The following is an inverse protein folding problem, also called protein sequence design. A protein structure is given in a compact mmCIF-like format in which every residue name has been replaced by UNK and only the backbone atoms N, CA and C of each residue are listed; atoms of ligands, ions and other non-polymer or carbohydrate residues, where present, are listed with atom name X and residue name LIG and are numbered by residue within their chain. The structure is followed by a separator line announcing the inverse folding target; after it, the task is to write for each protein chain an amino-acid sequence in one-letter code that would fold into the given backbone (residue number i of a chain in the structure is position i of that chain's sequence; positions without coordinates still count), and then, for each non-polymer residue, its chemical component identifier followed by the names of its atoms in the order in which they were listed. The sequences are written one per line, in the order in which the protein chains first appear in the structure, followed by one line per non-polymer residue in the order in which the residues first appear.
data_IF_689631620740
#
_entry.id   IF_689631620740
#
_cell.length_a   1.000
_cell.length_b   1.000
_cell.length_c   1.000
_cell.angle_alpha   90.00
_cell.angle_beta   90.00
_cell.angle_gamma   90.00
#
_symmetry.space_group_name_H-M   'P 1'
#
loop_
_entity.id
_entity.type
_entity.pdbx_description
1 polymer ?
#
# COMPACT_ATOMS: atom_id res chain seq x y z
N UNK A 1 12.46 -51.34 16.71
CA UNK A 1 10.87 -50.82 16.63
C UNK A 1 10.77 -49.49 16.98
N UNK A 2 11.22 -48.54 15.79
CA UNK A 2 11.45 -47.42 16.42
C UNK A 2 10.16 -46.26 16.18
N UNK A 3 9.81 -45.78 17.91
CA UNK A 3 9.56 -44.72 18.78
C UNK A 3 9.37 -43.71 17.74
N UNK A 4 9.82 -43.30 16.61
CA UNK A 4 9.89 -42.12 16.27
C UNK A 4 9.63 -42.00 14.88
N UNK A 5 9.09 -43.29 14.34
CA UNK A 5 8.24 -42.83 12.80
C UNK A 5 6.49 -42.76 12.95
N UNK A 6 6.18 -42.86 14.14
CA UNK A 6 4.35 -42.46 14.30
C UNK A 6 4.38 -40.81 14.58
N UNK A 7 5.28 -40.10 14.67
CA UNK A 7 4.95 -38.54 15.09
C UNK A 7 4.73 -37.79 13.73
N UNK A 8 5.68 -38.21 13.16
CA UNK A 8 5.46 -37.39 10.99
C UNK A 8 4.08 -38.09 10.71
N UNK A 9 3.62 -38.67 10.34
CA UNK A 9 2.59 -39.64 9.61
C UNK A 9 1.54 -38.45 9.89
N UNK A 10 1.25 -38.04 10.83
CA UNK A 10 0.28 -37.32 11.82
C UNK A 10 0.39 -36.21 10.94
N UNK A 11 1.10 -35.68 11.04
CA UNK A 11 1.02 -34.15 10.54
C UNK A 11 0.52 -33.57 9.02
N UNK A 12 0.91 -34.62 7.76
CA UNK A 12 0.67 -34.67 7.19
C UNK A 12 -0.98 -34.87 6.17
N UNK A 13 -1.40 -35.87 7.50
CA UNK A 13 -2.97 -36.14 7.51
C UNK A 13 -3.72 -34.79 7.80
N UNK A 14 -3.23 -33.65 8.68
CA UNK A 14 -4.16 -32.28 8.91
C UNK A 14 -3.83 -31.69 7.72
N UNK A 15 -2.64 -31.71 6.68
CA UNK A 15 -2.79 -30.82 5.59
C UNK A 15 -3.57 -31.02 4.25
N UNK A 16 -5.19 -31.79 4.46
CA UNK A 16 -5.39 -32.47 3.42
C UNK A 16 -6.84 -31.69 3.42
N UNK A 17 -7.35 -30.87 3.83
CA UNK A 17 -8.69 -30.58 4.27
C UNK A 17 -8.41 -29.39 2.48
N UNK A 18 -8.55 -29.74 1.42
CA UNK A 18 -8.33 -28.93 0.26
C UNK A 18 -9.85 -27.66 0.14
N UNK A 19 -8.62 -26.69 0.16
CA UNK A 19 -9.17 -25.51 0.32
C UNK A 19 -10.53 -25.21 -0.67
N UNK A 20 -11.59 -24.39 -0.32
CA UNK A 20 -12.32 -24.82 -0.90
C UNK A 20 -12.26 -23.78 -2.16
N UNK A 21 -12.64 -24.02 -3.22
CA UNK A 21 -12.16 -23.54 -4.73
C UNK A 21 -12.68 -21.90 -4.69
N UNK A 22 -13.43 -21.52 -3.70
CA UNK A 22 -13.94 -20.07 -4.14
C UNK A 22 -12.73 -19.26 -3.09
N UNK A 23 -11.83 -19.70 -2.13
CA UNK A 23 -10.72 -19.26 -1.81
C UNK A 23 -9.19 -19.18 -3.04
N UNK A 24 -9.31 -19.98 -4.06
CA UNK A 24 -8.04 -20.45 -4.40
C UNK A 24 -7.80 -18.90 -4.89
N UNK A 25 -8.14 -17.94 -5.39
CA UNK A 25 -7.58 -17.02 -6.32
C UNK A 25 -6.76 -15.90 -4.80
N UNK A 26 -7.42 -16.12 -3.31
CA UNK A 26 -6.49 -15.47 -2.52
C UNK A 26 -5.21 -15.54 -1.74
N UNK A 27 -5.32 -17.27 -2.45
CA UNK A 27 -3.90 -17.88 -2.18
C UNK A 27 -2.82 -17.88 -3.16
N UNK A 28 -3.19 -17.58 -4.50
CA UNK A 28 -2.55 -17.44 -5.77
C UNK A 28 -1.23 -17.03 -5.47
N UNK A 29 0.00 -17.13 -6.20
CA UNK A 29 1.04 -16.83 -5.92
C UNK A 29 0.98 -15.65 -6.38
N UNK A 30 1.70 -14.41 -5.31
CA UNK A 30 2.03 -12.91 -6.02
C UNK A 30 3.13 -12.99 -7.33
N UNK A 31 3.53 -13.84 -8.03
CA UNK A 31 4.29 -13.75 -8.77
C UNK A 31 3.22 -14.03 -10.17
N UNK A 32 2.23 -14.28 -10.08
CA UNK A 32 1.20 -14.19 -11.29
C UNK A 32 0.81 -13.04 -11.42
N UNK A 33 0.63 -11.95 -10.32
CA UNK A 33 0.15 -10.48 -10.24
C UNK A 33 1.01 -9.56 -11.81
N UNK A 34 -0.35 -9.16 -12.57
CA UNK A 34 0.89 -8.72 -13.65
C UNK A 34 1.65 -7.73 -13.50
N UNK A 35 3.13 -8.05 -13.92
CA UNK A 35 4.01 -6.98 -13.67
C UNK A 35 5.18 -6.90 -12.50
N UNK A 36 4.66 -8.30 -11.91
CA UNK A 36 5.44 -8.48 -10.60
C UNK A 36 6.07 -9.29 -11.46
N UNK A 37 7.47 -9.31 -11.48
CA UNK A 37 8.69 -10.39 -11.59
C UNK A 37 9.05 -11.30 -10.60
N UNK A 38 9.42 -12.20 -10.99
CA UNK A 38 10.11 -13.15 -9.87
C UNK A 38 11.21 -12.61 -8.80
N UNK A 39 11.84 -11.81 -9.05
CA UNK A 39 13.01 -10.69 -8.43
C UNK A 39 11.81 -9.76 -7.02
N UNK A 40 10.98 -9.07 -7.73
CA UNK A 40 10.11 -8.54 -6.85
C UNK A 40 9.03 -9.60 -6.03
N UNK A 41 8.25 -10.53 -6.64
CA UNK A 41 7.91 -11.41 -6.07
C UNK A 41 8.58 -11.93 -4.74
N UNK A 42 9.65 -12.16 -5.09
CA UNK A 42 10.41 -12.61 -3.55
C UNK A 42 11.05 -11.58 -2.46
N UNK A 43 10.91 -10.59 -2.71
CA UNK A 43 11.03 -9.30 -1.58
C UNK A 43 10.22 -9.30 -1.41
N UNK A 44 8.66 -9.16 -1.98
CA UNK A 44 7.41 -9.14 -1.40
C UNK A 44 7.32 -10.65 -0.79
N UNK A 45 7.27 -11.59 -1.05
CA UNK A 45 7.26 -12.89 -0.52
C UNK A 45 7.63 -12.91 1.16
N UNK A 46 9.23 -12.53 0.87
CA UNK A 46 9.92 -12.20 2.48
C UNK A 46 9.67 -11.39 3.62
N UNK A 47 8.77 -10.38 2.61
CA UNK A 47 8.93 -8.79 3.62
C UNK A 47 6.86 -9.25 4.04
N UNK A 48 6.24 -9.57 2.99
CA UNK A 48 4.76 -9.75 3.61
C UNK A 48 4.06 -10.81 3.30
N UNK A 49 4.59 -11.63 2.48
CA UNK A 49 4.05 -12.91 2.32
C UNK A 49 3.98 -13.57 0.91
N UNK A 50 3.58 -14.42 0.45
CA UNK A 50 3.85 -15.12 -0.72
C UNK A 50 2.48 -14.88 -1.18
N UNK A 51 1.39 -14.88 -1.33
CA UNK A 51 -0.20 -14.93 -1.50
C UNK A 51 -0.96 -13.44 -1.29
N UNK A 52 -1.87 -13.79 -2.60
CA UNK A 52 -2.76 -12.76 -3.22
C UNK A 52 -3.08 -12.01 -1.18
N UNK A 53 -3.77 -13.22 -0.53
CA UNK A 53 -4.43 -12.32 0.71
C UNK A 53 -3.49 -11.70 1.85
N UNK A 54 -2.35 -12.29 1.26
CA UNK A 54 -1.05 -11.41 2.39
C UNK A 54 -0.92 -10.19 2.02
N UNK A 55 -1.18 -10.13 0.94
CA UNK A 55 -0.88 -8.07 0.02
C UNK A 55 -2.12 -7.52 0.83
N UNK A 56 -3.37 -8.38 0.63
CA UNK A 56 -4.52 -7.41 0.89
C UNK A 56 -4.51 -7.58 2.43
N UNK A 57 -4.25 -8.21 3.34
CA UNK A 57 -3.91 -7.91 4.74
C UNK A 57 -2.84 -6.57 5.33
N UNK A 58 -2.07 -6.65 4.22
CA UNK A 58 -1.02 -5.40 4.37
C UNK A 58 -1.62 -3.65 3.86
N UNK A 59 -2.40 -3.40 5.10
CA UNK A 59 -2.89 -2.26 5.20
C UNK A 59 -2.34 -0.83 5.17
N UNK A 60 -2.76 0.45 4.45
CA UNK A 60 -2.00 1.64 4.61
C UNK A 60 -2.05 2.06 5.81
N UNK A 61 -1.15 3.07 6.16
CA UNK A 61 -1.14 3.28 7.85
C UNK A 61 -0.75 4.70 7.57
N UNK A 62 -1.14 5.30 6.31
CA UNK A 62 -1.02 7.05 6.53
C UNK A 62 -1.51 7.03 4.85
N UNK A 63 -1.73 8.65 4.34
CA UNK A 63 -1.84 8.89 3.35
C UNK A 63 -1.27 10.48 2.84
N UNK A 64 -1.15 10.32 1.70
CA UNK A 64 -0.70 11.83 0.98
C UNK A 64 -1.94 12.39 0.10
N UNK A 65 -2.23 13.31 0.85
CA UNK A 65 -3.21 14.12 0.43
C UNK A 65 -2.85 15.21 -0.72
N UNK A 66 -3.11 15.60 -1.62
CA UNK A 66 -2.44 15.99 -2.70
C UNK A 66 -3.92 16.68 -3.40
N UNK A 67 -4.62 17.02 -2.91
CA UNK A 67 -5.96 17.89 -3.08
C UNK A 67 -5.73 19.51 -3.57
N UNK A 68 -4.75 19.85 -2.32
CA UNK A 68 -4.46 21.02 -2.21
C UNK A 68 -3.67 22.25 -3.69
N UNK A 69 -4.34 23.10 -3.70
CA UNK A 69 -4.10 23.87 -5.10
C UNK A 69 -3.66 25.23 -4.10
N UNK A 70 -2.77 25.50 -3.27
CA UNK A 70 -2.90 27.08 -2.66
C UNK A 70 -2.13 27.85 -3.99
N UNK A 71 -1.73 28.97 -3.33
CA UNK A 71 -1.06 29.97 -4.54
C UNK A 71 0.13 30.33 -3.54
N UNK A 72 0.93 30.87 -4.31
CA UNK A 72 2.45 30.60 -3.15
C UNK A 72 2.45 31.37 -1.80
N UNK A 73 1.19 32.60 -1.82
CA UNK A 73 1.72 33.08 -0.86
C UNK A 73 0.29 32.22 0.25
N UNK A 74 -0.20 31.40 -0.27
CA UNK A 74 -1.04 30.87 0.97
C UNK A 74 -0.59 29.32 1.13
N UNK A 75 0.36 28.95 0.77
CA UNK A 75 1.39 27.98 0.90
C UNK A 75 1.51 27.70 2.18
N UNK A 76 1.66 26.91 2.74
CA UNK A 76 2.25 26.71 3.81
C UNK A 76 3.44 26.05 3.67
N UNK A 77 4.48 26.18 5.07
CA UNK A 77 5.62 25.04 5.47
C UNK A 77 5.41 23.53 5.24
N UNK A 78 5.94 23.07 4.67
CA UNK A 78 5.72 21.82 5.03
C UNK A 78 4.27 20.76 4.77
N UNK A 79 3.61 22.17 3.54
CA UNK A 79 2.34 21.32 3.20
C UNK A 79 2.62 20.40 1.99
N UNK A 80 1.90 19.53 1.68
CA UNK A 80 1.84 18.63 0.03
C UNK A 80 0.59 19.12 -0.27
N UNK A 81 1.50 20.06 -1.75
CA UNK A 81 0.69 20.81 -2.25
C UNK A 81 0.66 20.22 -4.08
N UNK A 82 -0.19 20.45 -4.68
CA UNK A 82 0.16 20.87 -6.17
C UNK A 82 -0.17 21.84 -6.97
N UNK A 83 0.73 21.78 -7.87
CA UNK A 83 0.76 23.60 -8.51
C UNK A 83 0.80 23.22 -10.15
N UNK A 84 0.17 24.00 -10.59
CA UNK A 84 0.18 24.08 -11.93
C UNK A 84 1.38 25.18 -12.44
N UNK A 85 2.50 25.12 -12.93
CA UNK A 85 3.51 25.63 -13.24
C UNK A 85 3.97 26.08 -14.80
N UNK A 86 4.92 27.23 -14.93
CA UNK A 86 5.31 27.37 -16.22
C UNK A 86 7.04 28.10 -15.92
N UNK A 87 7.50 26.69 -16.44
CA UNK A 87 9.20 26.41 -16.28
C UNK A 87 9.68 27.94 -17.12
N UNK A 88 10.31 29.03 -16.03
CA UNK A 88 11.01 30.15 -16.38
C UNK A 88 12.52 29.77 -16.97
N UNK A 89 13.32 29.15 -16.03
CA UNK A 89 14.51 29.14 -16.28
C UNK A 89 15.29 27.93 -15.47
N UNK A 90 16.56 27.45 -15.87
CA UNK A 90 17.13 26.09 -14.96
C UNK A 90 18.77 26.49 -14.89
N UNK A 91 19.02 26.53 -14.20
CA UNK A 91 20.45 26.79 -13.49
C UNK A 91 20.67 25.50 -12.94
N UNK A 92 20.96 24.57 -13.82
CA UNK A 92 21.58 23.68 -13.78
C UNK A 92 23.27 23.41 -14.07
N UNK A 93 23.95 23.00 -12.77
CA UNK A 93 25.49 22.66 -12.55
C UNK A 93 25.98 21.74 -13.65
N UNK A 94 27.22 22.42 -14.20
CA UNK A 94 27.59 21.18 -14.67
C UNK A 94 28.42 20.01 -13.79
N UNK A 95 27.85 19.18 -14.25
CA UNK A 95 29.09 18.05 -13.74
C UNK A 95 28.69 17.76 -11.96
N UNK A 96 29.26 16.98 -11.08
CA UNK A 96 29.12 17.04 -10.03
C UNK A 96 29.81 18.08 -9.06
N UNK A 97 29.55 18.93 -9.06
CA UNK A 97 29.62 20.28 -8.44
C UNK A 97 29.12 20.46 -6.67
N UNK A 98 27.80 19.18 -6.60
CA UNK A 98 27.58 19.14 -4.75
C UNK A 98 26.70 20.63 -4.86
N UNK A 99 26.63 21.50 -6.38
CA UNK A 99 25.49 22.21 -5.79
C UNK A 99 23.98 22.16 -6.59
N UNK A 100 22.71 21.97 -5.88
CA UNK A 100 21.82 21.41 -6.88
C UNK A 100 21.17 22.11 -7.51
N UNK A 101 20.17 21.54 -8.90
CA UNK A 101 19.89 21.76 -9.68
C UNK A 101 18.48 23.25 -9.23
N UNK A 102 18.16 24.28 -10.11
CA UNK A 102 17.15 24.93 -9.45
C UNK A 102 16.68 25.64 -10.84
N UNK A 103 15.48 25.35 -10.92
CA UNK A 103 14.16 25.44 -11.78
C UNK A 103 13.16 26.51 -11.32
N UNK A 104 13.16 27.50 -11.90
CA UNK A 104 12.34 28.83 -11.45
C UNK A 104 11.31 28.66 -12.37
N UNK A 105 10.01 28.62 -11.71
CA UNK A 105 8.92 28.46 -12.25
C UNK A 105 7.54 29.51 -12.03
N UNK A 106 6.70 29.99 -12.09
CA UNK A 106 5.92 30.97 -12.10
C UNK A 106 4.52 30.20 -12.28
N UNK A 107 3.91 30.46 -10.97
CA UNK A 107 2.65 29.87 -10.96
C UNK A 107 1.61 31.13 -10.27
N UNK A 108 0.19 30.33 -9.70
CA UNK A 108 -0.48 31.53 -9.18
C UNK A 108 0.26 31.90 -7.66
N UNK A 109 0.03 33.31 -7.53
CA UNK A 109 0.77 34.18 -6.35
C UNK A 109 1.63 34.46 -6.68
N UNK A 110 2.85 34.07 -7.45
CA UNK A 110 4.17 34.23 -7.48
C UNK A 110 5.40 33.19 -8.14
N UNK A 111 6.49 33.09 -7.58
CA UNK A 111 7.36 31.97 -8.16
C UNK A 111 7.71 30.88 -7.30
N UNK A 112 7.78 29.62 -7.86
CA UNK A 112 7.69 28.56 -7.13
C UNK A 112 9.45 27.96 -8.25
N UNK A 113 10.02 27.72 -6.78
CA UNK A 113 11.69 27.31 -6.86
C UNK A 113 11.56 25.70 -7.27
N UNK A 114 12.13 24.62 -7.84
CA UNK A 114 11.85 23.43 -7.96
C UNK A 114 13.65 22.91 -7.51
N UNK A 115 13.79 22.00 -6.79
CA UNK A 115 14.97 22.04 -6.30
C UNK A 115 15.21 20.82 -6.20
N UNK A 116 16.88 20.50 -6.81
CA UNK A 116 16.88 18.85 -7.01
C UNK A 116 18.31 18.53 -6.78
N UNK A 117 18.63 17.88 -6.16
CA UNK A 117 19.84 17.11 -5.66
C UNK A 117 20.01 16.08 -6.37
N UNK A 118 21.49 16.03 -7.09
CA UNK A 118 22.05 14.97 -7.87
C UNK A 118 21.13 14.41 -9.05
N UNK A 119 20.28 15.09 -9.40
CA UNK A 119 19.75 15.12 -10.55
C UNK A 119 20.26 15.04 -12.25
N UNK A 120 20.07 14.15 -12.80
CA UNK A 120 20.54 13.86 -14.36
C UNK A 120 20.10 15.59 -15.32
N UNK A 121 21.20 15.93 -15.64
CA UNK A 121 20.52 17.44 -16.09
C UNK A 121 19.49 17.08 -17.71
N UNK A 122 19.96 16.09 -18.11
CA UNK A 122 19.02 15.46 -19.41
C UNK A 122 17.95 15.33 -18.95
N UNK A 123 17.30 14.53 -18.08
CA UNK A 123 16.26 14.17 -17.54
C UNK A 123 15.31 15.48 -17.26
N UNK A 124 16.29 16.49 -16.24
CA UNK A 124 15.45 17.57 -16.13
C UNK A 124 15.14 18.28 -17.26
N UNK A 125 15.91 18.75 -18.38
CA UNK A 125 15.77 19.25 -19.36
C UNK A 125 14.46 18.95 -20.14
N UNK A 126 14.48 17.52 -20.08
CA UNK A 126 13.24 16.90 -20.56
C UNK A 126 11.92 17.10 -20.38
N UNK A 127 12.39 16.96 -18.59
CA UNK A 127 10.69 16.67 -17.91
C UNK A 127 10.45 18.29 -17.59
N UNK A 128 11.19 19.29 -17.63
CA UNK A 128 10.73 20.66 -17.34
C UNK A 128 11.50 21.46 -18.36
N UNK A 129 11.18 21.44 -19.34
CA UNK A 129 11.65 22.07 -20.25
C UNK A 129 11.35 23.63 -20.24
N UNK A 130 12.07 24.63 -20.57
CA UNK A 130 11.22 26.07 -20.52
C UNK A 130 10.58 26.78 -21.80
N UNK A 131 9.88 27.63 -21.03
CA UNK A 131 8.63 27.97 -21.71
C UNK A 131 7.33 26.71 -21.96
N UNK A 132 7.41 25.94 -21.47
CA UNK A 132 6.66 24.61 -21.18
C UNK A 132 5.35 24.61 -19.77
N UNK A 133 4.29 24.74 -19.77
CA UNK A 133 3.38 24.33 -18.77
C UNK A 133 3.58 22.60 -18.43
N UNK A 134 4.11 22.94 -16.71
CA UNK A 134 3.79 21.58 -16.07
C UNK A 134 2.93 21.42 -14.93
N UNK A 135 2.00 20.17 -14.13
CA UNK A 135 2.00 20.43 -12.96
C UNK A 135 3.18 19.44 -12.26
N UNK A 136 3.33 19.40 -10.80
CA UNK A 136 4.28 19.45 -9.89
C UNK A 136 3.27 19.31 -8.72
N UNK A 137 3.74 18.18 -7.64
CA UNK A 137 2.91 18.23 -6.73
C UNK A 137 4.43 17.20 -5.99
N UNK A 138 4.65 17.86 -4.47
CA UNK A 138 5.73 17.86 -3.91
C UNK A 138 5.58 18.76 -2.54
N UNK A 139 6.15 18.38 -1.36
CA UNK A 139 6.22 19.19 -0.09
C UNK A 139 6.63 20.55 -0.74
N UNK A 140 6.43 21.48 0.20
CA UNK A 140 6.87 22.71 -0.40
C UNK A 140 7.50 23.07 1.19
N UNK A 141 8.64 24.09 1.19
CA UNK A 141 8.94 24.45 2.02
C UNK A 141 9.10 26.17 1.76
N UNK A 142 9.26 27.07 3.19
CA UNK A 142 9.76 28.23 2.55
C UNK A 142 11.31 28.20 3.05
N UNK A 143 12.52 28.87 2.28
CA UNK A 143 13.23 29.07 2.10
C UNK A 143 13.96 30.50 1.50
N UNK A 144 14.65 30.94 3.01
CA UNK A 144 14.95 32.48 2.75
C UNK A 144 13.44 33.59 2.05
N UNK A 145 12.44 33.17 2.77
CA UNK A 145 11.40 34.13 2.40
C UNK A 145 10.91 33.42 1.09
N UNK A 146 11.47 32.28 0.17
CA UNK A 146 11.02 32.01 -0.89
C UNK A 146 10.20 30.67 -0.64
N UNK A 147 9.06 30.71 -1.49
CA UNK A 147 8.77 28.80 -1.43
C UNK A 147 9.22 28.47 -2.85
N UNK A 148 9.69 26.65 -2.23
CA UNK A 148 10.56 26.11 -2.56
C UNK A 148 9.95 24.71 -3.14
N UNK A 149 10.26 23.97 -3.88
CA UNK A 149 9.97 22.39 -3.60
C UNK A 149 10.83 21.54 -4.15
N UNK A 150 11.91 20.97 -3.14
CA UNK A 150 12.80 19.81 -3.39
C UNK A 150 12.44 18.68 -3.38
N UNK A 151 13.05 17.74 -4.63
CA UNK A 151 12.50 16.39 -5.56
C UNK A 151 10.46 16.32 -5.52
N UNK A 152 10.45 17.31 -6.26
CA UNK A 152 8.71 16.87 -6.93
C UNK A 152 8.63 15.34 -6.95
N UNK A 153 7.72 15.32 -5.99
CA UNK A 153 7.16 13.43 -6.35
C UNK A 153 6.50 13.11 -7.77
N UNK A 154 5.80 13.99 -8.22
CA UNK A 154 5.18 14.04 -9.81
C UNK A 154 5.50 15.42 -10.29
N UNK A 155 5.93 15.11 -11.56
CA UNK A 155 6.29 16.28 -12.77
C UNK A 155 5.55 15.80 -13.64
N UNK A 156 4.36 16.21 -14.46
CA UNK A 156 3.38 15.80 -15.47
C UNK A 156 3.50 16.78 -16.48
N UNK A 157 3.24 16.66 -17.80
CA UNK A 157 2.54 17.75 -18.38
C UNK A 157 1.03 17.94 -18.23
N UNK A 158 0.55 19.21 -18.57
CA UNK A 158 -0.47 19.62 -18.04
C UNK A 158 -1.84 18.96 -18.69
N UNK A 159 -1.94 17.96 -19.47
CA UNK A 159 -2.86 16.81 -20.30
C UNK A 159 -2.65 15.76 -19.38
N UNK A 160 -1.78 15.35 -18.86
CA UNK A 160 -1.77 14.27 -18.38
C UNK A 160 -1.61 14.53 -16.48
N UNK A 161 -1.94 15.58 -16.15
CA UNK A 161 -2.32 15.99 -14.81
C UNK A 161 -3.11 15.24 -13.93
N UNK A 162 -4.11 14.52 -14.83
CA UNK A 162 -5.13 13.17 -14.31
C UNK A 162 -4.18 12.14 -13.75
N UNK A 163 -3.15 11.97 -14.30
CA UNK A 163 -2.30 10.75 -13.70
C UNK A 163 -1.90 11.34 -12.09
N UNK A 164 -1.98 12.15 -11.80
CA UNK A 164 -1.21 12.39 -10.22
C UNK A 164 -2.46 12.21 -9.13
N UNK A 165 -2.38 10.47 -8.91
CA UNK A 165 -3.44 10.19 -7.47
C UNK A 165 -3.56 11.37 -6.40
N UNK A 166 -5.09 11.93 -6.25
CA UNK A 166 -5.16 13.03 -5.31
C UNK A 166 -5.18 12.43 -3.85
N UNK A 167 -5.20 11.28 -4.05
CA UNK A 167 -4.78 10.65 -2.39
C UNK A 167 -4.16 9.40 -2.92
N UNK A 168 -3.11 9.46 -2.11
CA UNK A 168 -2.42 8.17 -2.42
C UNK A 168 -2.04 7.50 -1.02
N UNK A 169 -2.53 6.19 -0.77
CA UNK A 169 -2.24 5.24 0.71
C UNK A 169 -0.89 5.23 0.55
N UNK A 170 -0.41 5.36 2.00
CA UNK A 170 1.24 4.83 1.98
C UNK A 170 0.62 3.79 2.99
N UNK A 171 1.89 2.71 2.40
CA UNK A 171 1.79 1.30 3.00
C UNK A 171 3.19 1.24 3.89
N UNK A 172 3.70 0.88 5.11
CA UNK A 172 4.23 0.11 5.71
C UNK A 172 5.27 -0.20 4.96
N UNK A 173 6.78 0.26 4.68
CA UNK A 173 7.58 -0.17 3.60
C UNK A 173 8.88 -0.81 4.36
N UNK A 174 9.37 -1.65 3.56
CA UNK A 174 10.67 -2.44 3.61
C UNK A 174 11.77 -2.37 3.10
N UNK A 175 12.90 -2.79 2.85
CA UNK A 175 13.43 -2.33 2.43
C UNK A 175 13.53 -3.02 0.93
N UNK A 176 14.21 -2.72 -0.24
CA UNK A 176 14.27 -3.01 -1.30
C UNK A 176 12.33 -3.22 -1.95
N UNK A 177 11.51 -2.45 -1.29
CA UNK A 177 10.38 -2.30 -1.57
C UNK A 177 9.58 -0.98 -1.53
N UNK A 178 9.60 -0.80 -3.23
CA UNK A 178 9.06 0.89 -3.45
C UNK A 178 7.41 0.99 -2.95
N UNK A 179 6.98 1.97 -2.62
CA UNK A 179 5.49 2.25 -2.42
C UNK A 179 5.15 2.18 -3.85
N UNK A 180 5.29 2.41 -4.74
CA UNK A 180 4.80 2.04 -6.31
C UNK A 180 4.56 1.06 -6.73
N UNK A 181 5.89 0.03 -6.43
CA UNK A 181 5.46 -1.26 -6.79
C UNK A 181 4.50 -1.94 -5.78
N UNK A 182 4.18 -1.56 -4.47
CA UNK A 182 3.35 -1.87 -3.70
C UNK A 182 1.87 -2.06 -3.79
N UNK A 183 1.85 -0.40 -4.04
CA UNK A 183 0.62 -0.18 -4.52
C UNK A 183 -0.04 -0.71 -5.62
N UNK A 184 0.76 -0.82 -7.00
CA UNK A 184 0.37 -2.16 -8.07
C UNK A 184 0.05 -3.19 -7.08
N UNK A 185 0.89 -4.06 -6.63
CA UNK A 185 0.66 -5.50 -6.02
C UNK A 185 -1.23 -5.49 -5.57
N UNK A 186 -0.93 -4.08 -5.01
CA UNK A 186 -2.58 -4.37 -3.94
C UNK A 186 -3.47 -4.37 -5.28
N UNK A 187 -3.20 -2.85 -6.13
CA UNK A 187 -4.93 -2.40 -7.04
C UNK A 187 -4.74 -3.69 -7.67
N UNK A 188 -4.00 -4.97 -8.37
CA UNK A 188 -4.01 -5.91 -9.06
C UNK A 188 -4.72 -7.21 -7.95
N UNK A 189 -3.92 -7.34 -6.88
CA UNK A 189 -4.81 -8.06 -5.57
C UNK A 189 -6.39 -7.92 -5.91
N UNK A 190 -6.72 -6.65 -5.07
CA UNK A 190 -7.73 -6.20 -4.96
C UNK A 190 -8.92 -6.91 -6.32
N UNK A 191 -8.39 -6.90 -7.97
CA UNK A 191 -8.74 -7.16 -8.82
C UNK A 191 -8.87 -8.03 -8.92
N UNK A 192 -8.25 -9.12 -8.01
CA UNK A 192 -8.41 -10.74 -8.10
C UNK A 192 -9.09 -11.00 -7.29
N UNK A 193 -9.86 -10.65 -6.51
CA UNK A 193 -10.44 -11.04 -5.03
C UNK A 193 -11.90 -11.08 -5.29
N UNK A 194 -12.50 -12.53 -5.24
CA UNK A 194 -13.49 -12.81 -4.95
C UNK A 194 -14.36 -12.10 -4.25
N UNK A 195 -15.88 -12.48 -4.83
CA UNK A 195 -17.13 -12.46 -4.18
C UNK A 195 -17.45 -13.85 -3.05
N UNK A 196 -17.36 -13.39 -1.74
CA UNK A 196 -17.12 -14.34 -0.87
C UNK A 196 -18.59 -14.82 -0.31
N UNK A 197 -18.85 -15.73 0.14
CA UNK A 197 -20.34 -15.78 0.96
C UNK A 197 -20.28 -15.67 2.48
N UNK A 198 -20.87 -14.42 2.95
CA UNK A 198 -20.88 -13.66 4.18
C UNK A 198 -20.34 -15.39 5.37
N UNK A 199 -19.59 -15.19 6.01
CA UNK A 199 -19.31 -15.85 7.04
C UNK A 199 -19.82 -15.03 8.89
N UNK A 200 -20.45 -13.92 8.52
CA UNK A 200 -20.64 -13.40 9.76
C UNK A 200 -22.27 -13.30 10.04
N UNK A 201 -22.95 -13.57 11.00
CA UNK A 201 -24.27 -13.43 11.67
C UNK A 201 -24.89 -11.88 11.17
N UNK A 202 -25.71 -12.31 10.42
CA UNK A 202 -26.59 -10.97 9.33
C UNK A 202 -27.00 -9.90 10.79
N UNK A 203 -26.81 -10.26 11.57
CA UNK A 203 -27.74 -9.40 12.97
C UNK A 203 -26.21 -8.40 13.11
N UNK A 204 -25.18 -9.44 13.31
CA UNK A 204 -24.16 -9.19 13.75
C UNK A 204 -23.54 -7.50 12.75
N UNK A 205 -23.60 -8.08 11.57
CA UNK A 205 -23.25 -6.97 10.47
C UNK A 205 -24.43 -5.47 10.55
N UNK A 206 -25.72 -5.76 10.73
CA UNK A 206 -26.52 -4.96 10.52
C UNK A 206 -25.84 -4.39 12.09
N UNK A 207 -25.81 -4.45 13.17
CA UNK A 207 -25.79 -3.65 14.67
C UNK A 207 -24.60 -3.13 14.39
N UNK A 208 -23.38 -3.37 13.75
CA UNK A 208 -22.11 -2.87 13.88
C UNK A 208 -21.92 -2.02 12.37
N UNK A 209 -23.29 -2.16 11.77
CA UNK A 209 -23.40 -1.17 10.34
C UNK A 209 -21.75 -1.94 9.18
N UNK A 210 -21.06 -3.54 9.58
CA UNK A 210 -19.94 -3.62 8.94
C UNK A 210 -20.10 -3.84 7.35
N UNK A 211 -19.59 -3.56 6.57
CA UNK A 211 -19.79 -3.86 4.98
C UNK A 211 -19.00 -5.24 5.21
N UNK A 212 -19.44 -5.94 3.64
CA UNK A 212 -18.92 -7.36 3.10
C UNK A 212 -17.87 -6.83 3.34
N UNK A 213 -16.64 -8.26 4.04
CA UNK A 213 -15.45 -8.67 3.52
C UNK A 213 -14.74 -7.92 2.66
N UNK A 214 -15.00 -7.73 1.12
CA UNK A 214 -14.67 -7.36 -0.26
C UNK A 214 -14.89 -6.00 -0.11
N UNK A 215 -16.16 -5.57 -0.23
CA UNK A 215 -15.88 -3.76 0.46
C UNK A 215 -15.12 -3.64 1.42
N UNK A 216 -15.15 -4.06 2.83
CA UNK A 216 -13.72 -4.02 3.53
C UNK A 216 -12.47 -3.70 3.22
N UNK A 217 -12.28 -4.75 2.58
CA UNK A 217 -10.79 -4.69 1.89
C UNK A 217 -10.36 -3.26 0.64
N UNK A 218 -11.87 -3.62 -0.18
CA UNK A 218 -11.83 -2.29 -1.01
C UNK A 218 -11.52 -1.02 0.03
N UNK A 219 -12.54 -0.66 0.79
CA UNK A 219 -12.33 1.10 1.34
C UNK A 219 -11.05 1.14 2.35
N UNK A 220 -10.43 -0.07 2.93
CA UNK A 220 -9.41 0.16 3.55
C UNK A 220 -8.03 0.69 2.83
N UNK A 221 -8.30 0.00 1.39
CA UNK A 221 -7.30 0.05 0.70
C UNK A 221 -7.40 1.56 -0.05
N UNK A 222 -8.72 2.14 -0.06
CA UNK A 222 -8.93 3.17 -0.99
C UNK A 222 -9.33 4.32 0.37
N UNK A 223 -8.50 4.60 1.40
CA UNK A 223 -8.98 5.89 2.49
C UNK A 223 -8.92 7.31 1.49
N UNK A 224 -10.32 7.68 1.78
CA UNK A 224 -10.51 9.50 1.28
C UNK A 224 -9.97 10.43 2.20
N UNK A 225 -9.54 10.14 3.71
CA UNK A 225 -9.19 10.46 5.12
C UNK A 225 -8.39 10.33 5.52
N UNK A 226 -7.97 11.25 6.71
CA UNK A 226 -6.94 10.50 7.63
C UNK A 226 -7.69 9.35 8.49
N UNK A 227 -9.38 10.05 8.65
CA UNK A 227 -9.91 9.23 9.43
C UNK A 227 -10.37 7.68 8.98
N UNK A 228 -10.50 7.29 8.01
CA UNK A 228 -10.78 6.01 7.44
C UNK A 228 -9.40 5.03 7.54
N UNK A 229 -8.29 5.99 8.18
CA UNK A 229 -7.27 4.75 8.69
C UNK A 229 -7.19 4.69 9.93
N UNK A 230 -8.34 5.13 10.72
CA UNK A 230 -8.45 5.16 11.91
C UNK A 230 -8.81 3.42 12.44
N UNK A 231 -8.50 2.84 13.87
CA UNK A 231 -8.53 1.74 14.44
C UNK A 231 -10.48 1.24 14.27
N UNK A 232 -11.15 2.25 14.70
CA UNK A 232 -12.49 2.04 14.28
C UNK A 232 -13.31 2.27 13.76
N UNK A 233 -13.03 2.72 12.44
CA UNK A 233 -13.14 2.85 10.77
C UNK A 233 -13.92 1.80 10.52
N UNK A 234 -15.36 1.48 10.02
CA UNK A 234 -16.16 0.28 9.74
C UNK A 234 -15.39 -0.50 9.53
N UNK A 235 -14.73 -0.01 8.05
CA UNK A 235 -14.10 -1.36 6.80
C UNK A 235 -12.78 -1.85 8.04
N UNK A 236 -12.06 -1.10 8.72
CA UNK A 236 -11.25 -1.82 9.73
C UNK A 236 -11.31 -2.78 10.58
N UNK A 237 -12.59 -2.18 11.55
CA UNK A 237 -13.36 -2.75 12.28
C UNK A 237 -13.58 -4.22 11.91
N UNK A 238 -14.45 -4.01 10.40
CA UNK A 238 -14.91 -5.57 9.85
C UNK A 238 -13.52 -6.77 9.94
N UNK A 239 -12.79 -6.09 9.76
CA UNK A 239 -11.09 -6.51 9.17
C UNK A 239 -10.72 -7.12 10.32
N UNK A 240 -10.77 -6.72 11.47
CA UNK A 240 -10.16 -6.60 12.73
C UNK A 240 -10.73 -8.05 13.64
N UNK A 241 -12.08 -7.71 13.18
CA UNK A 241 -13.13 -8.73 13.66
C UNK A 241 -12.79 -10.37 12.77
N UNK A 242 -12.60 -10.06 11.73
CA UNK A 242 -12.39 -11.43 10.83
C UNK A 242 -11.26 -12.20 11.00
N UNK A 243 -9.98 -11.30 11.46
CA UNK A 243 -9.14 -11.58 11.79
C UNK A 243 -8.81 -12.49 13.26
N UNK A 244 -9.75 -11.82 14.36
CA UNK A 244 -9.89 -12.30 15.67
C UNK A 244 -10.98 -13.53 15.19
N UNK A 245 -11.72 -13.40 14.70
CA UNK A 245 -12.72 -14.54 14.50
C UNK A 245 -11.47 -15.97 14.03
N UNK A 246 -11.16 -15.58 12.80
CA UNK A 246 -10.28 -16.77 12.42
C UNK A 246 -9.35 -17.19 13.12
N UNK A 247 -8.52 -16.24 14.34
CA UNK A 247 -7.61 -16.82 15.36
C UNK A 247 -8.01 -17.86 16.36
N UNK A 248 -9.66 -17.63 16.94
CA UNK A 248 -10.32 -18.18 17.88
C UNK A 248 -10.35 -19.18 17.38
N UNK A 249 -11.54 -19.55 16.06
CA UNK A 249 -11.97 -20.63 15.31
C UNK A 249 -10.21 -21.74 15.35
N UNK A 250 -9.16 -21.00 14.80
CA UNK A 250 -8.06 -22.22 14.64
C UNK A 250 -7.18 -22.60 15.64
N UNK A 251 -7.86 -22.07 16.86
CA UNK A 251 -7.42 -22.16 18.60
C UNK A 251 -8.55 -23.21 18.89
N UNK A 252 -9.83 -22.81 18.85
CA UNK A 252 -10.94 -23.82 19.19
C UNK A 252 -10.49 -25.22 18.23
N UNK A 253 -10.32 -25.27 17.11
CA UNK A 253 -9.63 -26.32 16.41
C UNK A 253 -8.69 -27.20 17.04
N UNK A 254 -7.67 -26.67 17.04
CA UNK A 254 -5.93 -27.01 17.83
C UNK A 254 -6.84 -27.47 18.89
N UNK A 255 -7.44 -27.15 19.94
CA UNK A 255 -7.82 -27.70 21.16
C UNK A 255 -8.54 -28.93 21.22
N UNK A 256 -9.46 -28.85 20.22
CA UNK A 256 -10.64 -30.31 20.02
C UNK A 256 -9.19 -30.90 19.60
N UNK A 257 -8.50 -30.76 18.61
CA UNK A 257 -7.33 -31.87 18.16
C UNK A 257 -6.92 -32.72 19.13
N UNK A 258 -6.29 -31.53 20.36
CA UNK A 258 -5.22 -32.18 21.23
C UNK A 258 -6.05 -32.77 21.82
N UNK A 259 -7.58 -32.71 22.38
CA UNK A 259 -7.98 -33.54 23.12
C UNK A 259 -8.76 -34.75 22.48
N UNK A 260 -9.10 -34.59 21.49
CA UNK A 260 -9.34 -36.38 20.61
C UNK A 260 -8.25 -37.17 20.75
N UNK A 261 -6.72 -36.68 20.46
CA UNK A 261 -5.64 -37.36 21.26
C UNK A 261 -5.49 -37.81 22.37
N UNK A 262 -5.83 -36.84 23.25
CA UNK A 262 -5.60 -37.35 24.53
C UNK A 262 -6.17 -38.52 24.94
N UNK A 263 -7.89 -38.46 24.42
CA UNK A 263 -8.88 -39.62 24.59
C UNK A 263 -8.38 -40.98 23.73
N UNK A 264 -7.96 -40.66 22.42
CA UNK A 264 -7.37 -41.93 21.86
C UNK A 264 -6.25 -42.95 22.65
N UNK A 265 -5.34 -41.92 23.68
CA UNK A 265 -4.56 -42.76 24.24
C UNK A 265 -5.19 -43.33 25.80
N UNK A 266 -6.46 -43.60 26.10
CA UNK A 266 -7.46 -44.39 27.02
C UNK A 266 -6.81 -45.30 26.82
N UNK A 267 -6.33 -45.95 28.21
CA UNK A 267 -5.39 -46.99 28.85
C UNK A 267 -6.28 -48.40 28.65
N UNK A 268 -4.91 -49.02 27.84
CA UNK A 268 -5.05 -50.56 28.29
C UNK A 268 -4.45 -50.68 29.45
N UNK A 269 -5.24 -50.48 30.63
CA UNK A 269 -5.44 -51.52 31.68
C UNK A 269 -5.45 -52.87 31.46
N UNK A 270 -4.64 -53.35 31.76
CA UNK A 270 -4.07 -54.47 31.94
C UNK A 270 -4.57 -55.23 33.11
#
# INVERSE_FOLDING_TARGET
MDAHSWQYRDKRALMHIPRPTSLYSLFASISSLPGIGPKLAAIIEKRIGGNLIDILRHLPVSLNDRRARPSVDTAEDGQLATFDVLVLSADIPPGKTGRPARITTETKGGRLELVFFRARADWLRQSLPIGERRVVSGRVERFQGRLQMAHPDFITPLEKAGDIPEIEPIYPLSAGLSGRILRKAVLASLKALPDLEEWIDPSLLHRHHWPTHKAALEAAHHPKALCDLAPDNLARSRLAYDELLANQLALGLLRRQTRNLEIGHGIKGX
#
